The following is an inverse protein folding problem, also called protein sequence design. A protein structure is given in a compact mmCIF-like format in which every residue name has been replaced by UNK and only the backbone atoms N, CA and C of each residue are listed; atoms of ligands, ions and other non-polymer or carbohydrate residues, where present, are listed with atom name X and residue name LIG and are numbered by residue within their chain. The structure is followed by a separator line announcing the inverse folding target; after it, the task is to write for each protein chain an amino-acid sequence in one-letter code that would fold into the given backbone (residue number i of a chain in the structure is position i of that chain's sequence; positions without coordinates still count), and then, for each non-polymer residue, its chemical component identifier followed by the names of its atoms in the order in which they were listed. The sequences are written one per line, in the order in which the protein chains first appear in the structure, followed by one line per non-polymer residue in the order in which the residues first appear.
data_IF_060845320998
#
_entry.id   IF_060845320998
#
_cell.length_a   1.000
_cell.length_b   1.000
_cell.length_c   1.000
_cell.angle_alpha   90.00
_cell.angle_beta   90.00
_cell.angle_gamma   90.00
#
_symmetry.space_group_name_H-M   'P 1'
#
loop_
_entity.id
_entity.type
_entity.pdbx_description
1 polymer ?
#
# COMPACT_ATOMS: atom_id res chain seq x y z
N UNK A 1 12.56 -18.25 -5.59
CA UNK A 1 12.95 -17.40 -4.88
C UNK A 1 12.35 -15.68 -4.84
N UNK A 2 12.48 -15.35 -4.02
CA UNK A 2 11.15 -14.34 -4.07
C UNK A 2 12.62 -13.00 -4.16
N UNK A 3 12.91 -11.70 -5.25
CA UNK A 3 13.69 -11.31 -5.40
C UNK A 3 13.19 -9.95 -5.18
N UNK A 4 14.26 -8.47 -4.56
CA UNK A 4 13.62 -7.53 -4.35
C UNK A 4 12.62 -6.56 -5.63
N UNK A 5 13.05 -6.90 -6.15
CA UNK A 5 12.84 -6.71 -7.68
C UNK A 5 11.26 -6.83 -7.64
N UNK A 6 10.67 -8.35 -7.70
CA UNK A 6 9.81 -8.93 -7.65
C UNK A 6 8.74 -8.16 -6.67
N UNK A 7 9.34 -8.23 -5.77
CA UNK A 7 8.29 -7.56 -4.09
C UNK A 7 8.19 -6.57 -4.73
N UNK A 8 9.06 -5.34 -4.82
CA UNK A 8 8.62 -3.86 -5.07
C UNK A 8 7.73 -4.18 -6.64
N UNK A 9 7.68 -4.65 -7.70
CA UNK A 9 6.46 -4.89 -8.45
C UNK A 9 5.35 -5.44 -8.29
N UNK A 10 5.50 -6.42 -7.00
CA UNK A 10 4.04 -6.72 -7.00
C UNK A 10 3.38 -5.95 -5.71
N UNK A 11 4.22 -4.81 -5.38
CA UNK A 11 3.34 -4.34 -4.28
C UNK A 11 2.70 -3.00 -5.29
N UNK A 12 3.73 -2.50 -5.99
CA UNK A 12 3.33 -1.56 -6.89
C UNK A 12 2.35 -1.80 -7.89
N UNK A 13 1.82 -3.40 -8.48
CA UNK A 13 0.60 -3.75 -8.94
C UNK A 13 -0.23 -3.77 -8.45
N UNK A 14 -0.30 -3.85 -6.82
CA UNK A 14 -1.19 -4.29 -5.92
C UNK A 14 -1.82 -2.83 -5.47
N UNK A 15 -1.26 -2.12 -5.41
CA UNK A 15 -1.09 -0.39 -4.56
C UNK A 15 -2.04 0.26 -5.92
N UNK A 16 -1.53 -0.33 -7.35
CA UNK A 16 -2.43 0.55 -8.29
C UNK A 16 -3.52 0.46 -8.78
N UNK A 17 -3.54 -1.06 -8.16
CA UNK A 17 -4.94 -1.75 -8.60
C UNK A 17 -5.78 -1.37 -7.82
N UNK A 18 -5.35 -1.38 -6.42
CA UNK A 18 -6.52 -0.91 -5.38
C UNK A 18 -6.50 1.13 -5.38
N UNK A 19 -5.66 1.37 -6.05
CA UNK A 19 -6.27 3.05 -6.25
C UNK A 19 -6.43 2.87 -7.16
N UNK A 20 -6.71 2.47 -8.35
CA UNK A 20 -7.90 2.17 -9.73
C UNK A 20 -8.93 2.50 -9.19
N UNK A 21 -9.49 1.23 -8.63
CA UNK A 21 -10.45 0.51 -7.65
C UNK A 21 -11.16 1.60 -7.13
N UNK A 22 -10.19 2.24 -6.50
CA UNK A 22 -11.26 3.55 -5.25
C UNK A 22 -11.24 4.89 -5.72
N UNK A 23 -10.15 5.26 -6.87
CA UNK A 23 -10.53 6.54 -7.75
C UNK A 23 -11.55 6.16 -9.06
N UNK A 24 -11.41 4.86 -9.50
CA UNK A 24 -12.55 4.98 -10.55
C UNK A 24 -14.24 4.75 -10.33
N UNK A 25 -14.32 3.91 -9.12
CA UNK A 25 -15.51 3.53 -8.28
C UNK A 25 -15.80 3.95 -6.97
N UNK A 26 -15.66 5.03 -6.94
CA UNK A 26 -15.70 5.27 -5.06
C UNK A 26 -17.29 5.56 -4.55
N UNK A 27 -17.89 5.52 -5.51
CA UNK A 27 -19.47 5.68 -4.68
C UNK A 27 -19.54 4.25 -4.15
N UNK A 28 -19.03 3.18 -5.09
CA UNK A 28 -19.68 1.78 -4.64
C UNK A 28 -18.69 1.38 -3.59
N UNK A 29 -17.23 1.71 -3.47
CA UNK A 29 -16.87 1.36 -2.31
C UNK A 29 -17.13 2.12 -0.92
N UNK A 30 -17.43 3.37 -1.71
CA UNK A 30 -18.29 4.72 -0.32
C UNK A 30 -18.66 3.44 0.40
N UNK A 31 -19.92 3.40 -0.38
CA UNK A 31 -21.17 2.26 -0.33
C UNK A 31 -21.29 1.00 0.60
N UNK A 32 -20.22 0.39 0.21
CA UNK A 32 -19.73 -1.40 0.92
C UNK A 32 -19.41 -0.63 2.22
N UNK A 33 -18.21 0.61 2.30
CA UNK A 33 -17.62 1.49 3.62
C UNK A 33 -18.73 1.83 4.55
N UNK A 34 -19.80 2.08 4.16
CA UNK A 34 -20.99 2.89 4.78
C UNK A 34 -21.13 4.35 4.67
N UNK A 35 -19.76 4.46 3.91
CA UNK A 35 -19.25 6.11 4.39
C UNK A 35 -19.80 6.90 3.05
N UNK A 36 -20.76 7.85 4.03
CA UNK A 36 -22.02 8.94 3.43
C UNK A 36 -20.46 10.02 1.97
N UNK A 37 -19.16 10.02 2.20
CA UNK A 37 -18.93 10.91 1.35
C UNK A 37 -17.43 9.76 0.50
N UNK A 38 -17.66 9.99 -0.41
CA UNK A 38 -16.63 9.55 -1.74
C UNK A 38 -15.49 10.02 -2.29
N UNK A 39 -15.22 11.09 -1.63
CA UNK A 39 -13.95 12.05 -1.87
C UNK A 39 -12.93 11.46 -0.84
N UNK A 40 -12.98 10.85 0.30
CA UNK A 40 -11.86 10.08 0.78
C UNK A 40 -11.23 8.87 -0.48
N UNK A 41 -12.15 8.34 -0.47
CA UNK A 41 -11.46 7.20 -1.53
C UNK A 41 -11.06 7.67 -2.37
N UNK A 42 -11.65 8.91 -3.10
CA UNK A 42 -10.88 9.09 -4.74
C UNK A 42 -9.53 9.84 -4.04
N UNK A 43 -9.38 10.29 -2.96
CA UNK A 43 -7.76 11.10 -2.41
C UNK A 43 -6.91 10.27 -2.49
N UNK A 44 -8.15 8.98 -1.56
CA UNK A 44 -6.33 7.70 -1.51
C UNK A 44 -6.14 7.10 -2.78
N UNK A 45 -7.02 6.84 -3.59
CA UNK A 45 -6.61 6.15 -4.71
C UNK A 45 -6.11 6.72 -5.75
N UNK A 46 -6.05 8.37 -5.77
CA UNK A 46 -5.05 9.17 -6.20
C UNK A 46 -3.61 9.31 -6.10
N UNK A 47 -3.73 8.97 -4.15
CA UNK A 47 -2.18 9.00 -3.38
C UNK A 47 -1.30 7.12 -4.19
N UNK A 48 -2.41 5.93 -3.86
CA UNK A 48 -2.32 4.83 -3.95
C UNK A 48 -1.69 4.95 -5.55
N UNK A 49 -2.16 5.24 -6.67
CA UNK A 49 -1.60 5.42 -8.25
C UNK A 49 -0.26 5.91 -8.33
N UNK A 50 -0.16 6.90 -7.76
CA UNK A 50 1.11 7.47 -7.41
C UNK A 50 2.00 7.53 -6.75
N UNK A 51 1.89 6.50 -6.13
CA UNK A 51 2.96 5.35 -4.95
C UNK A 51 3.06 4.43 -5.97
N UNK A 52 2.31 3.97 -6.38
CA UNK A 52 2.79 2.61 -7.33
C UNK A 52 3.60 2.84 -8.32
N UNK A 53 3.22 4.28 -8.88
CA UNK A 53 4.02 4.50 -10.25
C UNK A 53 5.66 4.69 -9.92
N UNK A 54 6.04 5.30 -8.35
CA UNK A 54 7.18 5.45 -7.80
C UNK A 54 7.78 3.81 -7.57
N UNK A 55 6.76 3.14 -6.68
CA UNK A 55 7.36 1.13 -6.02
C UNK A 55 7.53 1.37 -7.77
N UNK A 56 7.12 1.11 -8.71
CA UNK A 56 6.65 0.44 -9.83
C UNK A 56 8.60 0.74 -10.98
N UNK A 57 8.89 2.06 -10.83
CA UNK A 57 10.12 2.70 -11.22
C UNK A 57 11.28 1.78 -10.84
N UNK A 58 11.45 1.92 -9.07
CA UNK A 58 12.07 1.73 -8.62
C UNK A 58 12.47 0.03 -8.75
N UNK A 59 11.64 -0.88 -8.82
CA UNK A 59 11.85 -2.33 -8.88
C UNK A 59 11.80 -2.56 -10.44
N UNK A 60 12.06 -1.58 -11.61
CA UNK A 60 12.35 -1.64 -12.86
C UNK A 60 13.76 -1.21 -13.06
N UNK A 61 14.40 -0.33 -11.86
CA UNK A 61 15.89 0.18 -11.98
C UNK A 61 16.83 -0.78 -11.52
N UNK A 62 18.08 -0.85 -12.30
CA UNK A 62 19.19 -1.32 -11.82
C UNK A 62 20.44 -0.88 -11.95
N UNK A 63 20.79 -0.77 -10.82
CA UNK A 63 20.77 -1.03 -9.29
C UNK A 63 19.46 0.04 -8.88
N UNK A 64 18.58 -0.51 -8.00
CA UNK A 64 17.86 0.37 -7.37
C UNK A 64 18.06 1.16 -6.01
N UNK A 65 17.22 2.45 -6.38
CA UNK A 65 18.06 2.89 -5.47
C UNK A 65 17.07 2.72 -4.01
N UNK A 66 18.53 2.55 -2.85
CA UNK A 66 18.39 2.51 -1.67
C UNK A 66 18.17 3.50 -0.73
N UNK A 67 18.29 4.77 -1.20
CA UNK A 67 17.02 5.80 -0.10
C UNK A 67 15.82 5.74 -0.39
N UNK A 68 15.45 5.33 -2.07
CA UNK A 68 14.02 5.26 -2.30
C UNK A 68 13.33 3.73 -1.75
N UNK A 69 13.90 2.78 -1.51
CA UNK A 69 13.68 1.85 -1.35
C UNK A 69 13.30 1.67 0.23
N UNK A 70 13.74 2.62 0.97
CA UNK A 70 13.76 2.85 2.28
C UNK A 70 12.59 3.52 3.10
N UNK A 71 12.63 4.77 1.89
CA UNK A 71 11.23 5.61 1.75
C UNK A 71 9.90 5.08 1.45
N UNK A 72 9.78 3.79 0.71
CA UNK A 72 8.85 2.83 0.34
C UNK A 72 8.36 2.48 1.18
N UNK A 73 9.29 1.43 2.15
CA UNK A 73 9.30 1.05 3.44
C UNK A 73 8.51 1.74 4.46
N UNK A 74 9.27 3.07 4.68
CA UNK A 74 8.49 3.90 5.60
C UNK A 74 7.17 3.97 5.49
N UNK A 75 6.84 4.93 3.97
CA UNK A 75 5.60 4.74 3.68
C UNK A 75 4.55 3.24 3.98
N UNK A 76 4.70 2.17 3.61
CA UNK A 76 4.03 1.26 3.42
C UNK A 76 3.70 1.24 4.99
N UNK A 77 5.05 1.17 6.19
CA UNK A 77 4.86 1.34 7.42
C UNK A 77 3.62 1.91 8.05
N UNK A 78 3.46 3.11 7.56
CA UNK A 78 2.84 4.26 8.54
C UNK A 78 1.50 4.02 7.72
N UNK A 79 1.20 3.45 6.32
CA UNK A 79 -0.08 3.21 5.69
C UNK A 79 -0.27 1.82 7.00
N UNK A 80 0.44 1.16 7.71
CA UNK A 80 -0.13 -0.29 8.12
C UNK A 80 -0.31 0.20 9.22
N UNK A 81 0.24 1.53 10.23
CA UNK A 81 -0.36 2.16 12.07
C UNK A 81 -1.61 2.83 11.83
N UNK A 82 -1.79 3.55 10.27
CA UNK A 82 -2.84 4.32 10.51
C UNK A 82 -4.06 3.32 9.84
N UNK A 83 -3.84 2.11 9.60
CA UNK A 83 -4.91 1.37 9.21
C UNK A 83 -5.40 0.53 10.59
N UNK A 84 -4.20 0.07 10.89
CA UNK A 84 -4.45 -0.06 12.64
C UNK A 84 -4.96 0.69 13.73
N UNK A 85 -5.01 2.07 13.59
CA UNK A 85 -5.36 3.21 14.52
C UNK A 85 -6.75 3.46 13.68
N UNK A 86 -7.18 2.98 12.82
CA UNK A 86 -8.60 3.15 12.28
C UNK A 86 -9.63 2.05 12.68
N UNK A 87 -9.53 0.51 12.87
CA UNK A 87 -9.93 -0.55 13.39
C UNK A 87 -9.78 -0.29 14.95
N UNK A 88 -8.77 -0.08 15.40
CA UNK A 88 -8.63 -0.09 16.65
C UNK A 88 -9.30 0.85 17.64
N UNK A 89 -9.59 1.97 16.71
CA UNK A 89 -10.44 3.35 17.70
C UNK A 89 -12.13 3.50 16.93
N UNK A 90 -12.05 2.52 16.11
CA UNK A 90 -13.44 2.26 15.37
C UNK A 90 -13.55 3.90 14.62
N UNK A 91 -12.55 4.14 14.10
CA UNK A 91 -13.10 5.46 13.59
C UNK A 91 -14.03 5.27 12.16
N UNK A 92 -14.93 6.24 12.10
CA UNK A 92 -15.38 7.17 10.99
C UNK A 92 -16.74 6.16 10.89
N UNK A 93 -17.02 5.21 11.65
CA UNK A 93 -18.50 4.51 11.58
C UNK A 93 -18.53 3.67 10.93
N UNK A 94 -18.00 2.93 10.01
CA UNK A 94 -17.41 2.16 9.08
C UNK A 94 -18.20 0.92 9.28
N UNK A 95 -18.97 0.13 7.81
CA UNK A 95 -19.16 -1.27 8.26
C UNK A 95 -18.22 -1.77 8.53
N UNK A 96 -18.86 -3.24 9.18
CA UNK A 96 -17.33 -4.65 9.55
C UNK A 96 -16.78 -5.04 7.98
N UNK A 97 -17.38 -4.78 6.69
CA UNK A 97 -16.99 -4.90 5.78
C UNK A 97 -15.86 -3.97 5.37
N UNK A 98 -15.74 -3.03 5.89
CA UNK A 98 -15.32 -1.67 5.67
C UNK A 98 -13.71 -1.67 6.87
N UNK A 99 -14.07 -2.09 7.80
CA UNK A 99 -13.37 -2.33 8.48
C UNK A 99 -11.87 -4.00 8.44
N UNK A 100 -12.82 -4.98 8.02
CA UNK A 100 -12.04 -6.08 7.48
C UNK A 100 -11.62 -6.02 6.03
N UNK A 101 -11.79 -4.88 4.89
CA UNK A 101 -11.21 -4.72 3.58
C UNK A 101 -9.82 -3.68 4.39
N UNK A 102 -9.67 -3.16 4.80
CA UNK A 102 -8.71 -2.12 6.12
C UNK A 102 -7.84 -2.94 6.23
N UNK A 103 -8.18 -4.28 7.31
CA UNK A 103 -7.41 -5.17 7.82
C UNK A 103 -7.02 -5.60 6.84
N UNK A 104 -7.21 -6.40 5.81
CA UNK A 104 -6.88 -6.99 4.96
C UNK A 104 -5.81 -6.15 3.70
N UNK A 105 -6.08 -5.80 3.67
CA UNK A 105 -5.15 -4.66 2.85
C UNK A 105 -3.84 -3.94 3.80
N UNK A 106 -3.80 -4.53 4.83
CA UNK A 106 -2.86 -3.41 5.92
C UNK A 106 -2.58 -4.47 6.14
N UNK A 107 -2.08 -6.13 6.33
CA UNK A 107 -1.68 -7.37 6.17
C UNK A 107 -0.84 -7.42 5.02
N UNK A 108 -1.91 -7.16 3.81
CA UNK A 108 -0.96 -7.35 2.75
C UNK A 108 0.53 -6.18 2.60
N UNK A 109 -0.28 -5.31 3.05
CA UNK A 109 1.09 -4.28 2.90
C UNK A 109 2.07 -4.26 3.89
N UNK A 110 1.29 -4.33 4.88
CA UNK A 110 3.02 -5.25 6.22
C UNK A 110 3.74 -6.52 5.38
N UNK A 111 3.51 -7.39 4.81
CA UNK A 111 4.09 -8.83 4.30
C UNK A 111 4.65 -8.12 3.34
N UNK A 112 4.46 -6.78 2.57
CA UNK A 112 5.01 -6.12 1.31
C UNK A 112 6.17 -5.66 2.32
N UNK A 113 6.23 -4.31 2.81
CA UNK A 113 6.79 -3.97 3.93
C UNK A 113 8.23 -4.37 4.22
N UNK A 114 7.92 -5.87 4.94
CA UNK A 114 8.75 -7.17 5.53
C UNK A 114 9.69 -7.55 4.56
N UNK A 115 9.40 -7.93 3.24
CA UNK A 115 9.93 -8.73 1.77
C UNK A 115 10.98 -7.66 1.76
N UNK A 116 10.10 -6.26 1.78
CA UNK A 116 11.31 -5.29 1.17
C UNK A 116 12.53 -5.04 1.89
N UNK A 117 12.08 -5.13 3.38
CA UNK A 117 13.33 -5.06 4.02
C UNK A 117 13.95 -6.33 4.24
N UNK A 118 13.80 -7.09 4.08
CA UNK A 118 14.37 -8.49 4.04
C UNK A 118 15.54 -8.11 2.40
N UNK A 119 14.93 -7.93 1.16
CA UNK A 119 15.50 -7.65 -0.06
C UNK A 119 16.70 -6.83 0.55
N UNK A 120 16.49 -5.37 0.93
CA UNK A 120 17.42 -4.45 0.98
C UNK A 120 18.42 -4.96 1.83
N UNK A 121 18.24 -5.43 2.61
CA UNK A 121 19.00 -5.88 3.65
C UNK A 121 20.50 -6.83 2.81
N UNK A 122 19.70 -7.64 1.98
CA UNK A 122 20.35 -8.69 1.35
C UNK A 122 20.88 -7.81 -0.09
N UNK A 123 21.04 -7.16 -0.05
CA UNK A 123 21.82 -6.04 -1.12
C UNK A 123 22.96 -5.29 -0.30
N UNK A 124 22.80 -4.85 1.24
CA UNK A 124 23.29 -4.06 1.80
C UNK A 124 25.01 -5.04 2.11
N UNK A 125 24.38 -6.14 2.20
CA UNK A 125 25.74 -7.48 2.80
C UNK A 125 26.38 -7.85 1.43
N UNK A 126 25.81 -7.66 0.31
CA UNK A 126 26.58 -7.94 -1.05
C UNK A 126 27.22 -6.92 -1.46
N UNK A 127 27.07 -5.62 -1.15
CA UNK A 127 28.08 -4.14 -1.51
C UNK A 127 28.64 -3.79 -0.98
#
# INVERSE_FOLDING_TARGET
MTTLKNVLIINALSSGATGLILAIFPSYIAGLFGAAQTMPFVAVGIFLIIFAAIVFTQGRKNPPSTGWIKLIIVLDTLWVIESLMIIAAEMFGLTAIGYYSIGAVAFWVALMAFLQLKGLRQLNIAG
#
